data_IF_657361001904
#
_entry.id   IF_657361001904
#
_cell.length_a   1.000
_cell.length_b   1.000
_cell.length_c   1.000
_cell.angle_alpha   90.00
_cell.angle_beta   90.00
_cell.angle_gamma   90.00
#
_symmetry.space_group_name_H-M   'P 1'
#
loop_
_entity.id
_entity.type
_entity.pdbx_description
1 polymer ?
#
# COMPACT_ATOMS: atom_id res chain seq x y z
N UNK A 1 -26.73 10.23 11.91
CA UNK A 1 -26.34 11.33 10.81
C UNK A 1 -24.80 10.31 10.29
N UNK A 2 -23.96 10.36 9.74
CA UNK A 2 -22.64 9.61 9.43
C UNK A 2 -22.03 10.17 8.66
N UNK A 3 -20.72 10.41 8.00
CA UNK A 3 -20.13 10.80 6.92
C UNK A 3 -18.66 10.16 6.88
N UNK A 4 -18.71 9.91 5.68
CA UNK A 4 -17.10 8.89 5.42
C UNK A 4 -16.91 9.40 4.27
N UNK A 5 -15.66 8.19 3.75
CA UNK A 5 -14.74 8.44 2.71
C UNK A 5 -14.59 6.75 2.22
N UNK A 6 -15.28 6.59 1.05
CA UNK A 6 -15.24 5.21 0.11
C UNK A 6 -14.69 5.54 -1.33
N UNK A 7 -13.67 4.69 -1.57
CA UNK A 7 -13.07 4.17 -2.55
C UNK A 7 -13.81 3.20 -3.22
N UNK A 8 -14.08 3.41 -4.67
CA UNK A 8 -14.86 2.12 -5.15
C UNK A 8 -14.48 0.63 -5.71
N UNK A 9 -13.19 0.87 -4.98
CA UNK A 9 -12.26 -0.28 -5.21
C UNK A 9 -11.41 0.03 -4.06
N UNK A 10 -10.58 -1.57 -3.73
CA UNK A 10 -9.93 -1.41 -2.86
C UNK A 10 -8.30 -0.95 -3.34
N UNK A 11 -7.92 0.49 -2.98
CA UNK A 11 -6.56 1.09 -3.31
C UNK A 11 -5.30 0.33 -3.30
N UNK A 12 -5.62 -0.67 -2.46
CA UNK A 12 -3.85 -1.31 -1.67
C UNK A 12 -4.30 -2.58 -2.69
N UNK A 13 -5.49 -3.24 -2.81
CA UNK A 13 -4.85 -4.95 -3.78
C UNK A 13 -5.75 -5.02 -5.01
N UNK A 14 -6.49 -3.77 -5.66
CA UNK A 14 -7.34 -3.55 -6.60
C UNK A 14 -8.69 -4.57 -6.31
N UNK A 15 -9.07 -5.00 -5.33
CA UNK A 15 -10.22 -5.88 -5.21
C UNK A 15 -11.39 -4.73 -5.62
N UNK A 16 -12.54 -5.44 -6.28
CA UNK A 16 -13.84 -4.84 -6.87
C UNK A 16 -14.77 -4.59 -5.75
N UNK A 17 -14.37 -4.40 -4.60
CA UNK A 17 -15.41 -4.12 -2.90
C UNK A 17 -14.96 -2.33 -2.68
N UNK A 18 -16.28 -2.13 -2.15
CA UNK A 18 -15.78 -0.68 -1.55
C UNK A 18 -14.82 -0.53 -0.21
N UNK A 19 -14.19 0.12 -0.71
CA UNK A 19 -13.42 0.26 0.63
C UNK A 19 -13.28 1.67 0.93
N UNK A 20 -13.62 2.00 2.60
CA UNK A 20 -13.48 3.05 3.22
C UNK A 20 -13.63 2.93 4.83
N UNK A 21 -14.32 4.42 5.25
CA UNK A 21 -14.50 4.09 6.37
C UNK A 21 -15.52 5.47 6.83
N UNK A 22 -16.01 5.18 7.77
CA UNK A 22 -17.31 6.09 7.86
C UNK A 22 -17.66 6.88 9.60
N UNK A 23 -17.55 7.38 9.71
CA UNK A 23 -17.86 8.17 11.45
C UNK A 23 -19.43 8.20 11.46
N UNK A 24 -20.07 7.85 12.92
CA UNK A 24 -21.75 7.92 13.12
C UNK A 24 -21.25 9.78 14.32
N UNK A 25 -21.79 10.25 13.78
CA UNK A 25 -22.33 11.69 14.70
C UNK A 25 -20.67 12.55 14.55
N UNK A 26 -20.51 12.85 13.54
CA UNK A 26 -19.22 13.47 12.87
C UNK A 26 -19.63 13.98 12.00
N UNK A 27 -18.32 15.30 11.46
CA UNK A 27 -18.43 15.91 10.94
C UNK A 27 -17.46 15.68 9.79
N UNK A 28 -17.29 16.16 7.82
CA UNK A 28 -16.48 15.32 7.18
C UNK A 28 -14.71 15.82 7.39
N UNK A 29 -14.60 16.21 8.28
CA UNK A 29 -13.51 17.16 8.55
C UNK A 29 -12.70 16.03 9.62
N UNK A 30 -13.43 15.28 10.54
CA UNK A 30 -13.35 14.28 11.78
C UNK A 30 -12.71 12.82 10.57
N UNK A 31 -13.05 13.05 9.94
CA UNK A 31 -12.96 11.66 8.94
C UNK A 31 -11.37 11.95 8.49
N UNK A 32 -11.42 12.84 8.10
CA UNK A 32 -10.04 13.61 6.99
C UNK A 32 -9.06 13.79 7.91
N UNK A 33 -9.00 14.55 9.13
CA UNK A 33 -8.41 15.27 10.40
C UNK A 33 -7.62 13.74 11.05
N UNK A 34 -8.58 12.56 10.75
CA UNK A 34 -7.87 11.22 11.86
C UNK A 34 -8.07 11.29 13.02
N UNK A 35 -8.79 12.16 13.80
CA UNK A 35 -8.51 12.34 15.39
C UNK A 35 -9.87 11.19 16.16
N UNK A 36 -10.54 10.61 14.98
CA UNK A 36 -11.11 9.31 15.38
C UNK A 36 -11.29 8.31 14.28
N UNK A 37 -11.18 7.17 15.20
CA UNK A 37 -11.07 6.13 14.44
C UNK A 37 -12.36 5.11 14.20
N UNK A 38 -12.41 5.32 12.10
CA UNK A 38 -13.39 5.20 11.90
C UNK A 38 -13.95 3.80 11.71
N UNK A 39 -14.90 3.39 11.43
CA UNK A 39 -15.86 2.36 11.43
C UNK A 39 -15.40 1.57 9.58
N UNK A 40 -15.19 0.64 9.28
CA UNK A 40 -14.69 -0.20 7.67
C UNK A 40 -16.29 0.23 7.09
N UNK A 41 -16.60 0.74 6.21
CA UNK A 41 -17.47 0.55 5.33
C UNK A 41 -18.06 -0.54 5.49
N UNK A 42 -17.70 -1.49 5.18
CA UNK A 42 -18.31 -2.88 5.57
C UNK A 42 -19.33 -3.41 6.42
N UNK A 43 -19.21 -2.85 7.48
CA UNK A 43 -20.10 -2.55 8.86
C UNK A 43 -21.63 -1.73 8.87
N UNK A 44 -21.07 -0.92 7.24
CA UNK A 44 -22.70 0.21 7.10
C UNK A 44 -23.87 -1.01 6.66
N UNK A 45 -23.07 -1.76 5.62
CA UNK A 45 -23.93 -2.88 5.27
C UNK A 45 -25.61 -3.52 6.06
N UNK A 46 -24.65 -3.63 7.41
CA UNK A 46 -25.60 -4.21 8.45
C UNK A 46 -25.79 -3.51 9.21
N UNK A 47 -25.81 -1.92 9.60
CA UNK A 47 -26.20 -1.04 9.89
C UNK A 47 -27.30 -0.08 9.17
N UNK A 48 -27.08 0.19 8.76
CA UNK A 48 -27.59 1.01 7.43
C UNK A 48 -28.00 0.54 5.79
N UNK A 49 -28.39 -0.80 5.95
CA UNK A 49 -28.26 -1.67 4.16
C UNK A 49 -28.96 -0.81 3.45
N UNK A 50 -30.09 0.08 3.41
CA UNK A 50 -30.69 0.59 2.43
C UNK A 50 -29.34 1.46 1.86
N UNK A 51 -29.05 2.77 2.56
CA UNK A 51 -28.11 3.69 2.70
C UNK A 51 -26.75 3.02 2.03
N UNK A 52 -26.12 1.90 2.74
CA UNK A 52 -25.34 0.81 1.65
C UNK A 52 -25.46 0.51 0.51
N UNK A 53 -26.77 0.24 0.35
CA UNK A 53 -26.91 0.02 -1.27
C UNK A 53 -27.17 1.70 -2.08
N UNK A 54 -27.73 2.75 -1.75
CA UNK A 54 -27.78 3.87 -2.45
C UNK A 54 -26.46 4.16 -2.52
N UNK A 55 -25.37 4.03 -1.70
CA UNK A 55 -23.98 4.35 -2.06
C UNK A 55 -22.99 3.28 -3.05
N UNK A 56 -23.56 2.10 -2.20
CA UNK A 56 -23.19 1.43 -4.07
C UNK A 56 -23.60 1.61 -5.34
N UNK A 57 -24.29 2.13 -5.49
CA UNK A 57 -25.02 2.32 -6.97
C UNK A 57 -24.45 3.55 -7.28
N UNK A 58 -24.83 4.94 -5.98
CA UNK A 58 -23.71 5.84 -6.80
C UNK A 58 -22.26 5.29 -7.00
N UNK A 59 -21.31 4.49 -6.68
CA UNK A 59 -19.91 4.78 -6.52
C UNK A 59 -19.59 3.75 -8.08
N UNK A 60 -20.67 3.07 -8.14
CA UNK A 60 -20.97 2.05 -9.40
C UNK A 60 -20.72 2.99 -10.54
N UNK A 61 -22.13 3.92 -10.13
CA UNK A 61 -22.65 5.03 -11.59
C UNK A 61 -21.22 6.54 -11.61
N UNK A 62 -20.67 6.35 -10.57
CA UNK A 62 -19.43 7.20 -10.90
C UNK A 62 -18.06 6.58 -11.36
N UNK A 63 -17.91 5.24 -10.92
CA UNK A 63 -16.49 4.63 -11.28
C UNK A 63 -17.46 4.55 -13.22
N UNK A 64 -18.38 4.21 -13.38
CA UNK A 64 -18.77 3.66 -14.58
C UNK A 64 -18.89 5.57 -15.71
N UNK A 65 -19.19 6.50 -15.29
CA UNK A 65 -18.97 7.86 -16.02
C UNK A 65 -17.70 8.13 -15.98
N UNK A 66 -16.64 8.32 -15.09
CA UNK A 66 -15.43 8.58 -14.67
C UNK A 66 -14.24 7.17 -15.64
N UNK A 67 -14.45 5.92 -15.83
CA UNK A 67 -14.06 4.62 -16.12
C UNK A 67 -12.71 4.77 -15.43
N UNK A 68 -12.70 4.94 -14.24
CA UNK A 68 -11.47 5.12 -12.89
C UNK A 68 -12.33 4.39 -11.66
N UNK A 69 -11.75 4.52 -10.64
CA UNK A 69 -11.56 4.20 -9.46
C UNK A 69 -11.94 5.55 -8.68
N UNK A 70 -13.15 5.49 -8.08
CA UNK A 70 -13.27 7.20 -7.37
C UNK A 70 -13.09 6.96 -6.29
N UNK A 71 -12.88 7.83 -5.85
CA UNK A 71 -12.44 8.24 -3.98
C UNK A 71 -13.37 9.43 -4.00
N UNK A 72 -14.50 8.87 -2.58
CA UNK A 72 -15.84 9.67 -2.54
C UNK A 72 -16.16 10.07 -1.68
N UNK A 73 -15.77 11.48 -1.50
CA UNK A 73 -16.75 11.66 0.32
C UNK A 73 -18.16 11.78 0.49
N UNK A 74 -18.76 11.41 1.46
CA UNK A 74 -20.30 11.52 1.38
C UNK A 74 -20.75 11.82 3.09
N UNK A 75 -22.09 12.21 3.25
CA UNK A 75 -22.37 12.23 4.29
C UNK A 75 -24.08 11.44 4.09
N UNK A 76 -24.27 11.07 5.57
CA UNK A 76 -25.46 10.83 6.03
C UNK A 76 -26.28 11.81 6.55
N UNK A 77 -27.58 12.10 6.44
CA UNK A 77 -28.35 13.02 7.02
C UNK A 77 -29.66 12.96 6.88
N UNK A 78 -30.45 12.57 8.36
CA UNK A 78 -31.91 12.22 8.92
C UNK A 78 -32.54 11.14 7.73
N UNK A 79 -31.16 10.41 7.65
CA UNK A 79 -31.61 8.80 7.09
C UNK A 79 -31.60 9.08 5.37
N UNK A 80 -31.09 10.31 4.88
CA UNK A 80 -30.74 10.59 3.41
C UNK A 80 -29.31 10.75 3.51
N UNK A 81 -28.79 10.16 2.01
CA UNK A 81 -27.44 9.83 1.49
C UNK A 81 -27.15 11.37 0.70
N UNK A 82 -25.70 11.60 1.23
CA UNK A 82 -25.58 12.71 0.35
C UNK A 82 -23.89 12.63 -0.27
N UNK A 83 -23.83 12.37 -1.37
CA UNK A 83 -22.62 12.78 -2.37
C UNK A 83 -22.15 14.16 -2.31
N UNK A 84 -20.56 14.59 -1.37
CA UNK A 84 -20.02 15.35 -1.32
C UNK A 84 -18.96 15.99 -2.39
N UNK A 85 -18.07 14.92 -2.46
CA UNK A 85 -17.02 14.87 -3.26
C UNK A 85 -16.69 14.09 -3.97
N UNK A 86 -16.17 13.78 -5.76
CA UNK A 86 -15.68 12.74 -6.17
C UNK A 86 -14.04 13.01 -6.59
N UNK A 87 -13.18 11.86 -6.69
CA UNK A 87 -11.95 12.52 -6.98
C UNK A 87 -11.34 10.96 -7.24
N UNK A 88 -9.83 11.27 -8.65
CA UNK A 88 -9.39 9.83 -8.63
C UNK A 88 -8.57 9.27 -7.29
N UNK A 89 -8.81 7.97 -7.47
CA UNK A 89 -8.18 7.73 -6.48
C UNK A 89 -6.96 7.05 -6.81
N UNK A 90 -5.64 7.55 -5.57
CA UNK A 90 -4.21 7.10 -5.22
C UNK A 90 -4.21 5.43 -5.40
N UNK A 91 -3.64 4.90 -5.49
CA UNK A 91 -3.62 3.24 -5.54
C UNK A 91 -1.75 2.91 -5.57
N UNK A 92 -2.26 1.50 -4.98
CA UNK A 92 -0.94 1.01 -4.78
C UNK A 92 -0.62 0.39 -6.75
N UNK A 93 1.28 0.21 -6.49
CA UNK A 93 1.19 -0.18 -7.93
C UNK A 93 0.58 -1.30 -8.67
N UNK A 94 0.42 -2.40 -7.63
CA UNK A 94 -0.16 -3.40 -7.68
C UNK A 94 -1.77 -3.39 -8.24
N UNK A 95 -2.15 -2.39 -6.93
CA UNK A 95 -3.48 -2.01 -7.48
C UNK A 95 -3.90 -1.53 -9.10
N UNK A 96 -2.92 -0.25 -8.94
CA UNK A 96 -3.39 0.02 -10.71
C UNK A 96 -3.36 -1.15 -11.43
N UNK A 97 -2.23 -1.92 -11.95
CA UNK A 97 -2.51 -2.55 -12.92
C UNK A 97 -3.30 -3.75 -12.71
N UNK A 98 -4.00 -4.37 -11.63
CA UNK A 98 -5.07 -5.03 -11.45
C UNK A 98 -6.68 -4.65 -12.14
N UNK A 99 -6.52 -3.50 -11.45
CA UNK A 99 -7.99 -2.40 -11.73
C UNK A 99 -7.92 -2.42 -12.84
N UNK A 100 -6.67 -2.32 -13.44
CA UNK A 100 -6.64 -1.53 -15.04
C UNK A 100 -7.36 -2.59 -15.53
N UNK A 101 -6.84 -4.01 -15.58
CA UNK A 101 -7.18 -5.36 -16.35
C UNK A 101 -8.37 -5.62 -15.53
N UNK A 102 -9.10 -5.31 -15.02
CA UNK A 102 -10.40 -5.37 -14.52
C UNK A 102 -11.28 -4.79 -15.15
N UNK A 103 -11.22 -3.52 -15.33
CA UNK A 103 -11.73 -2.57 -16.04
C UNK A 103 -11.52 -2.21 -17.70
N UNK A 104 -10.63 -3.27 -18.30
CA UNK A 104 -10.76 -3.87 -19.62
C UNK A 104 -11.98 -5.29 -19.95
N UNK A 105 -11.96 -6.00 -18.68
CA UNK A 105 -12.28 -6.89 -18.72
C UNK A 105 -13.76 -6.63 -18.67
N UNK A 106 -14.38 -5.55 -17.94
CA UNK A 106 -15.67 -5.40 -17.68
C UNK A 106 -15.76 -3.99 -18.86
N UNK A 107 -15.22 -4.04 -19.72
CA UNK A 107 -15.18 -2.98 -21.08
C UNK A 107 -15.58 -1.50 -20.91
N UNK A 108 -15.17 -0.81 -19.62
CA UNK A 108 -15.37 0.45 -19.43
C UNK A 108 -13.71 0.58 -19.89
N UNK A 109 -12.96 0.37 -19.88
CA UNK A 109 -11.67 1.21 -21.26
C UNK A 109 -10.77 -0.34 -21.48
N UNK A 110 -10.46 0.60 -22.71
CA UNK A 110 -9.68 -0.37 -23.88
C UNK A 110 -8.48 -0.40 -23.59
N UNK A 111 -7.28 -1.98 -23.84
CA UNK A 111 -5.69 -1.90 -23.69
C UNK A 111 -5.02 -0.39 -23.87
N UNK A 112 -5.36 -0.16 -24.83
CA UNK A 112 -4.51 1.38 -24.46
C UNK A 112 -4.53 2.01 -23.83
N UNK A 113 -5.62 2.59 -22.92
CA UNK A 113 -6.37 3.22 -22.41
C UNK A 113 -5.58 2.67 -21.20
N UNK A 114 -5.47 1.65 -21.02
CA UNK A 114 -5.07 0.89 -19.41
C UNK A 114 -3.76 1.07 -19.35
N UNK A 115 -2.99 0.87 -20.50
CA UNK A 115 -1.57 1.09 -20.60
C UNK A 115 -1.24 2.53 -20.14
N UNK A 116 -2.19 3.58 -20.85
CA UNK A 116 -1.44 5.09 -20.72
C UNK A 116 -1.91 5.41 -19.55
N UNK A 117 -2.75 4.57 -18.26
CA UNK A 117 -3.20 5.07 -17.32
C UNK A 117 -2.14 5.05 -15.94
N UNK A 118 -0.99 3.78 -16.26
CA UNK A 118 -0.43 3.26 -15.61
C UNK A 118 1.00 3.97 -15.05
N UNK A 119 1.54 4.86 -14.44
CA UNK A 119 2.61 5.34 -14.53
C UNK A 119 3.91 4.63 -14.53
N UNK A 120 5.03 4.48 -14.63
CA UNK A 120 5.80 3.94 -15.64
C UNK A 120 7.11 3.75 -14.03
N UNK A 121 6.88 4.76 -13.36
CA UNK A 121 7.55 4.69 -11.95
C UNK A 121 6.89 3.61 -10.92
N UNK A 122 5.74 3.14 -11.10
CA UNK A 122 4.82 2.35 -10.49
C UNK A 122 4.92 0.82 -11.16
N UNK A 123 5.43 0.89 -12.16
CA UNK A 123 5.52 -0.17 -12.63
C UNK A 123 6.97 -1.32 -12.06
N UNK A 124 8.10 -0.36 -12.18
CA UNK A 124 9.37 -0.50 -11.48
C UNK A 124 9.22 -1.18 -10.13
N UNK A 125 8.34 -0.36 -8.96
CA UNK A 125 8.11 -0.80 -7.63
C UNK A 125 7.47 -2.69 -7.82
N UNK A 126 6.83 -2.86 -8.95
CA UNK A 126 6.09 -4.30 -8.99
C UNK A 126 7.48 -5.75 -9.47
N UNK A 127 8.58 -4.91 -9.74
CA UNK A 127 9.49 -5.91 -10.07
C UNK A 127 10.51 -6.24 -9.35
N UNK A 128 10.68 -5.21 -7.92
CA UNK A 128 11.55 -6.02 -6.85
C UNK A 128 10.79 -7.10 -6.23
N UNK A 129 11.54 -7.92 -6.09
CA UNK A 129 10.98 -8.97 -4.81
C UNK A 129 10.24 -8.82 -3.68
N UNK A 130 8.84 -9.66 -3.63
CA UNK A 130 8.07 -9.23 -2.48
C UNK A 130 7.73 -10.72 -1.53
N UNK A 131 7.50 -10.33 -0.32
CA UNK A 131 7.29 -11.82 0.31
C UNK A 131 6.14 -12.24 0.39
N UNK A 132 5.54 -13.65 0.39
CA UNK A 132 4.68 -14.32 0.01
C UNK A 132 3.60 -14.23 1.58
N UNK A 133 2.72 -13.29 1.27
CA UNK A 133 1.16 -13.27 2.94
C UNK A 133 1.46 -14.23 2.87
N UNK A 134 1.03 -15.50 2.28
CA UNK A 134 1.05 -16.99 2.59
C UNK A 134 1.85 -17.56 3.92
N UNK A 135 3.18 -17.57 3.35
CA UNK A 135 4.50 -17.98 4.06
C UNK A 135 4.72 -17.15 4.96
N UNK A 136 4.66 -15.72 4.87
CA UNK A 136 4.79 -14.79 6.49
C UNK A 136 3.96 -15.32 7.75
N UNK A 137 2.61 -15.68 7.53
CA UNK A 137 1.62 -16.28 8.57
C UNK A 137 2.31 -17.21 9.34
N UNK A 138 3.30 -18.48 8.35
CA UNK A 138 3.78 -19.15 9.22
C UNK A 138 5.34 -18.51 10.25
N UNK A 139 5.78 -17.92 9.88
CA UNK A 139 6.94 -16.96 10.70
C UNK A 139 6.23 -16.21 11.63
N UNK A 140 6.43 -15.78 12.98
CA UNK A 140 6.95 -14.82 14.25
C UNK A 140 7.37 -13.70 13.30
N UNK A 141 6.75 -12.57 13.89
CA UNK A 141 7.22 -11.16 13.54
C UNK A 141 7.85 -10.89 14.66
N UNK A 142 9.10 -10.63 14.66
CA UNK A 142 9.71 -10.23 15.44
C UNK A 142 9.85 -8.80 16.03
N UNK A 143 9.37 -8.05 15.04
CA UNK A 143 9.53 -6.37 15.05
C UNK A 143 9.11 -5.59 13.86
N UNK A 144 8.63 -4.64 13.78
CA UNK A 144 8.02 -3.93 12.78
C UNK A 144 8.99 -2.62 12.56
N UNK A 145 9.48 -2.18 11.54
CA UNK A 145 10.35 -0.76 11.26
C UNK A 145 9.37 -0.17 10.23
N UNK A 146 10.17 0.83 9.64
CA UNK A 146 9.73 1.64 8.55
C UNK A 146 10.66 1.63 7.18
N UNK A 147 9.79 0.87 6.53
CA UNK A 147 10.40 0.15 4.35
C UNK A 147 11.15 1.43 3.99
N UNK A 148 12.68 1.58 4.11
CA UNK A 148 13.10 2.55 3.56
C UNK A 148 13.63 2.35 2.22
N UNK A 149 13.49 0.57 1.85
CA UNK A 149 14.15 0.63 0.12
C UNK A 149 12.85 -0.36 -0.69
N UNK A 150 12.45 -0.48 -1.40
CA UNK A 150 11.86 -1.42 -2.23
C UNK A 150 12.19 -2.62 -2.14
N UNK A 151 11.71 -3.34 -2.02
CA UNK A 151 11.83 -5.07 -1.89
C UNK A 151 11.93 -6.12 -0.57
N UNK A 152 11.88 -6.83 -0.47
CA UNK A 152 11.94 -8.08 0.21
C UNK A 152 13.59 -8.82 0.08
N UNK A 153 13.87 -9.14 1.37
CA UNK A 153 15.35 -9.92 1.92
C UNK A 153 14.72 -10.52 2.40
N UNK A 154 15.31 -12.05 2.53
CA UNK A 154 15.52 -13.42 3.65
C UNK A 154 17.71 -13.35 3.61
N UNK A 155 17.80 -14.17 4.64
CA UNK A 155 19.16 -14.50 4.47
C UNK A 155 19.22 -14.48 6.31
N UNK A 156 20.58 -14.51 6.56
CA UNK A 156 21.37 -14.93 8.25
C UNK A 156 21.75 -13.52 8.32
N UNK A 157 21.01 -13.16 9.57
CA UNK A 157 21.42 -11.65 10.28
C UNK A 157 22.83 -11.70 10.83
N UNK A 158 23.76 -10.72 10.33
CA UNK A 158 24.76 -10.85 10.79
C UNK A 158 24.96 -9.53 11.00
N UNK A 159 25.83 -8.91 12.21
CA UNK A 159 25.99 -7.86 12.80
C UNK A 159 27.57 -6.95 12.77
N UNK A 160 28.36 -7.91 12.04
CA UNK A 160 29.56 -7.38 11.91
C UNK A 160 29.83 -7.15 10.66
N UNK A 161 30.41 -5.75 9.80
CA UNK A 161 31.28 -6.10 8.93
C UNK A 161 31.87 -6.44 8.25
N UNK A 162 33.08 -7.19 8.80
CA UNK A 162 34.10 -8.07 8.15
C UNK A 162 33.36 -9.24 8.27
N UNK A 163 32.94 -9.87 8.91
CA UNK A 163 32.64 -11.31 8.93
C UNK A 163 31.33 -11.38 7.79
N UNK A 164 30.44 -9.99 7.36
CA UNK A 164 29.76 -9.96 6.51
C UNK A 164 30.05 -10.46 5.26
N UNK A 165 31.38 -9.64 5.09
CA UNK A 165 32.25 -9.69 3.89
C UNK A 165 32.93 -10.83 3.62
N UNK A 166 33.56 -11.01 4.90
CA UNK A 166 34.18 -12.61 4.67
C UNK A 166 33.49 -13.87 3.97
N UNK A 167 31.88 -14.07 4.87
CA UNK A 167 31.29 -14.83 4.88
C UNK A 167 30.47 -14.88 3.38
N UNK A 168 30.17 -13.86 2.63
CA UNK A 168 29.86 -13.83 1.46
C UNK A 168 30.98 -14.39 -0.01
N UNK A 169 31.92 -13.83 0.83
CA UNK A 169 33.48 -13.86 -0.19
C UNK A 169 34.04 -15.55 -0.17
N UNK A 170 33.59 -16.37 0.94
CA UNK A 170 33.50 -17.67 0.95
C UNK A 170 32.41 -18.37 0.65
N UNK A 171 31.61 -17.74 0.15
CA UNK A 171 30.49 -18.31 0.01
C UNK A 171 29.61 -17.40 -0.84
N UNK A 172 29.86 -16.74 -2.44
CA UNK A 172 29.06 -16.47 -2.82
C UNK A 172 27.32 -16.56 -2.95
N UNK A 173 26.64 -17.81 -2.89
CA UNK A 173 25.26 -17.99 -2.68
C UNK A 173 24.56 -18.02 -1.45
N UNK A 174 25.76 -17.38 -0.38
CA UNK A 174 24.91 -17.14 1.17
C UNK A 174 24.07 -15.98 0.80
N UNK A 175 23.18 -15.81 1.16
CA UNK A 175 22.30 -14.42 1.33
C UNK A 175 22.77 -14.27 3.16
N UNK A 176 22.45 -13.20 3.50
CA UNK A 176 22.76 -12.24 4.28
C UNK A 176 21.95 -10.90 4.34
N UNK A 177 21.52 -11.06 5.66
CA UNK A 177 21.29 -9.58 5.93
C UNK A 177 22.18 -8.73 7.00
N UNK A 178 22.39 -7.97 6.66
CA UNK A 178 23.15 -6.31 7.90
C UNK A 178 22.28 -6.04 8.91
N UNK A 179 22.55 -6.46 9.45
CA UNK A 179 21.67 -5.61 11.16
C UNK A 179 22.81 -4.96 11.80
N UNK A 180 22.79 -3.58 11.73
CA UNK A 180 23.34 -2.68 12.47
C UNK A 180 22.81 -1.83 13.84
N UNK A 181 23.47 -0.63 14.34
CA UNK A 181 22.36 0.43 15.03
C UNK A 181 21.87 1.24 14.11
N UNK A 182 23.45 1.82 13.61
CA UNK A 182 23.32 2.60 12.52
C UNK A 182 24.43 2.21 11.23
N UNK A 183 24.47 2.73 10.24
CA UNK A 183 25.41 3.17 9.48
C UNK A 183 25.80 3.99 9.33
N UNK A 184 27.59 3.75 8.78
CA UNK A 184 28.32 4.25 8.73
C UNK A 184 28.90 4.21 7.10
N UNK A 185 29.55 5.60 6.34
CA UNK A 185 30.28 4.86 4.91
C UNK A 185 31.14 4.03 5.16
N UNK A 186 31.89 3.80 6.11
CA UNK A 186 33.17 2.23 6.07
C UNK A 186 32.34 1.03 6.12
N UNK A 187 30.57 1.04 6.38
CA UNK A 187 29.98 -0.39 6.26
C UNK A 187 29.42 -0.85 4.53
N UNK A 188 29.66 0.39 4.01
CA UNK A 188 29.22 0.23 2.47
C UNK A 188 29.57 -1.07 2.16
N UNK A 189 31.19 -0.98 2.45
CA UNK A 189 31.16 -2.89 1.67
C UNK A 189 30.77 -3.87 1.64
N UNK A 190 29.75 -3.72 3.20
CA UNK A 190 29.19 -4.91 3.13
C UNK A 190 27.74 -4.87 2.70
N UNK A 191 27.41 -3.76 2.62
CA UNK A 191 26.04 -3.53 1.66
C UNK A 191 25.99 -4.62 0.41
N UNK A 192 26.74 -4.07 -0.62
CA UNK A 192 26.62 -4.73 -2.00
C UNK A 192 26.58 -6.57 -1.69
N UNK A 193 27.12 -7.04 -0.68
CA UNK A 193 27.06 -8.86 -0.52
C UNK A 193 26.04 -9.48 0.11
N UNK A 194 24.90 -8.17 0.42
CA UNK A 194 23.87 -8.31 1.31
C UNK A 194 22.47 -8.40 0.94
N UNK A 195 21.76 -9.04 0.97
CA UNK A 195 19.97 -9.28 0.36
C UNK A 195 19.33 -8.39 1.12
N UNK A 196 19.51 -7.49 1.96
CA UNK A 196 18.98 -6.49 2.91
C UNK A 196 19.50 -5.72 3.88
N UNK A 197 19.17 -4.59 4.50
CA UNK A 197 20.16 -4.00 5.21
C UNK A 197 18.69 -3.61 6.86
N UNK A 198 18.97 -4.12 7.77
CA UNK A 198 18.20 -3.49 8.75
C UNK A 198 19.06 -2.67 10.01
N UNK A 199 18.43 -1.45 10.35
CA UNK A 199 19.08 -0.95 11.29
C UNK A 199 18.40 -0.64 12.57
N UNK A 200 18.41 -0.55 13.87
CA UNK A 200 17.55 -0.46 14.66
C UNK A 200 17.39 1.40 15.09
N UNK A 201 18.40 2.33 14.50
CA UNK A 201 17.63 3.56 14.68
C UNK A 201 18.16 4.52 13.03
N UNK A 202 17.44 5.25 12.51
CA UNK A 202 17.45 5.92 11.41
C UNK A 202 16.00 5.81 11.05
N UNK A 203 15.63 6.79 10.17
CA UNK A 203 14.51 6.97 9.15
C UNK A 203 14.94 7.27 7.31
N UNK A 204 13.75 7.24 6.87
CA UNK A 204 13.78 7.18 5.42
C UNK A 204 14.82 8.02 4.76
N UNK A 205 15.58 8.70 5.63
CA UNK A 205 16.82 9.91 5.20
C UNK A 205 18.15 9.88 5.68
N UNK A 206 18.00 8.30 6.36
CA UNK A 206 19.34 8.11 6.83
C UNK A 206 20.52 7.61 6.18
N UNK A 207 21.61 7.55 6.20
CA UNK A 207 22.90 7.00 5.18
C UNK A 207 22.40 5.42 4.77
N UNK A 208 21.87 4.79 5.43
CA UNK A 208 21.53 3.38 4.85
C UNK A 208 20.30 3.16 4.17
N UNK A 209 19.14 4.22 4.31
CA UNK A 209 18.29 4.28 3.13
C UNK A 209 18.34 4.95 2.03
N UNK A 210 19.53 6.24 1.97
CA UNK A 210 19.67 6.80 0.82
C UNK A 210 20.65 6.05 0.21
N UNK A 211 21.74 4.89 0.87
CA UNK A 211 22.72 3.83 0.07
C UNK A 211 22.24 2.74 -0.85
N UNK A 212 21.04 1.96 0.44
CA UNK A 212 20.36 1.32 -0.19
C UNK A 212 19.64 1.18 -1.65
N UNK A 213 18.84 2.68 -1.83
CA UNK A 213 17.75 3.09 -2.38
C UNK A 213 18.96 3.22 -3.78
N UNK A 214 19.86 3.54 -3.95
CA UNK A 214 21.23 3.83 -4.77
C UNK A 214 21.67 2.84 -5.13
N UNK A 215 21.41 1.33 -4.84
CA UNK A 215 22.13 0.08 -5.21
C UNK A 215 20.82 -0.86 -6.12
#
# INVERSE_FOLDING_TARGET
SATGVVFTRNGKNGTNQLYGEYLTNAQGEDVVAGTRTGKRISKLQNEMPKLYSELNVACKKLETHFREVQDIEFTIEQGKFYLLQTRTTKMSAYAWVKTSVDLVKEKLINKNEALARIPAQQLAELLHRIINQKEVKKFERLTKGIGAAPGAANGIAVFDVKRAITMCGDNPKLKIILVRKVTKPEDVPAFFPSQGILTSEGGMSSHAAIVANGM
#
